data_IF_766597736024
#
_entry.id   IF_766597736024
#
_cell.length_a   1.000
_cell.length_b   1.000
_cell.length_c   1.000
_cell.angle_alpha   90.00
_cell.angle_beta   90.00
_cell.angle_gamma   90.00
#
_symmetry.space_group_name_H-M   'P 1'
#
loop_
_entity.id
_entity.type
_entity.pdbx_description
1 polymer ?
#
# COMPACT_ATOMS: atom_id res chain seq x y z
N UNK A 1 30.63 -10.03 7.76
CA UNK A 1 31.92 -9.34 8.38
C UNK A 1 31.54 -9.36 10.09
N UNK A 2 32.81 -9.26 10.58
CA UNK A 2 32.83 -8.71 12.31
C UNK A 2 33.65 -7.42 12.68
N UNK A 3 32.62 -6.44 12.60
CA UNK A 3 33.62 -5.33 12.74
C UNK A 3 33.98 -5.42 14.50
N UNK A 4 33.49 -6.08 15.38
CA UNK A 4 34.23 -6.38 16.24
C UNK A 4 35.57 -6.73 16.25
N UNK A 5 36.14 -8.02 15.33
CA UNK A 5 37.34 -8.50 14.84
C UNK A 5 37.88 -7.59 14.07
N UNK A 6 37.56 -6.84 12.97
CA UNK A 6 38.02 -5.78 12.45
C UNK A 6 38.52 -4.79 13.45
N UNK A 7 38.46 -4.43 14.76
CA UNK A 7 38.37 -3.44 15.50
C UNK A 7 39.64 -4.46 16.75
N UNK A 8 39.56 -5.58 16.75
CA UNK A 8 40.38 -6.08 17.30
C UNK A 8 41.92 -6.21 16.74
N UNK A 9 41.71 -6.05 15.45
CA UNK A 9 43.08 -6.51 14.34
C UNK A 9 43.65 -5.18 13.96
N UNK A 10 42.93 -3.73 14.28
CA UNK A 10 43.64 -2.06 14.40
C UNK A 10 44.07 -2.27 15.56
N UNK A 11 43.81 -2.51 16.91
CA UNK A 11 44.31 -2.37 17.83
C UNK A 11 45.78 -2.80 18.05
N UNK A 12 45.52 -4.69 17.34
CA UNK A 12 46.75 -5.61 17.32
C UNK A 12 47.96 -5.04 16.68
N UNK A 13 47.54 -4.44 15.51
CA UNK A 13 48.28 -3.43 14.53
C UNK A 13 48.84 -2.67 15.14
N UNK A 14 48.54 -1.92 15.72
CA UNK A 14 48.54 -0.82 17.06
C UNK A 14 49.86 -0.89 17.68
N UNK A 15 49.95 -2.04 18.57
CA UNK A 15 50.52 -2.89 19.11
C UNK A 15 52.05 -3.56 18.58
N UNK A 16 51.72 -4.15 17.33
CA UNK A 16 52.67 -5.14 16.78
C UNK A 16 53.40 -4.41 15.84
N UNK A 17 52.61 -3.90 15.31
CA UNK A 17 53.88 -3.60 13.80
C UNK A 17 54.67 -2.21 13.92
N UNK A 18 55.10 -1.79 13.06
CA UNK A 18 55.82 -0.63 12.30
C UNK A 18 54.81 -0.11 11.31
N UNK A 19 54.92 1.18 11.60
CA UNK A 19 54.11 2.42 11.25
C UNK A 19 53.63 1.96 9.93
N UNK A 20 54.60 1.64 8.30
CA UNK A 20 54.54 1.50 7.29
C UNK A 20 53.73 0.16 7.35
N UNK A 21 54.01 -0.92 8.17
CA UNK A 21 53.10 -1.71 7.86
C UNK A 21 51.57 -1.94 8.26
N UNK A 22 51.35 -1.43 9.59
CA UNK A 22 50.03 -0.85 10.28
C UNK A 22 49.68 -0.48 8.71
N UNK A 23 49.75 0.59 8.19
CA UNK A 23 49.43 1.38 6.82
C UNK A 23 48.77 0.89 5.74
N UNK A 24 49.21 -0.58 5.44
CA UNK A 24 49.48 -1.39 4.33
C UNK A 24 48.87 -2.40 5.26
N UNK A 25 48.38 -2.77 5.94
CA UNK A 25 47.21 -3.74 6.93
C UNK A 25 46.19 -2.98 6.81
N UNK A 26 45.88 -1.93 7.35
CA UNK A 26 44.51 -1.01 7.62
C UNK A 26 44.02 -0.58 6.33
N UNK A 27 45.00 -0.54 5.31
CA UNK A 27 44.60 -0.19 3.68
C UNK A 27 44.02 -1.12 2.97
N UNK A 28 44.29 -2.12 3.18
CA UNK A 28 44.13 -3.52 3.22
C UNK A 28 42.45 -4.01 3.67
N UNK A 29 42.65 -3.88 4.96
CA UNK A 29 41.30 -4.02 5.73
C UNK A 29 40.16 -3.07 4.97
N UNK A 30 40.28 -1.75 5.05
CA UNK A 30 39.46 -0.03 4.45
C UNK A 30 38.92 -0.80 2.83
N UNK A 31 39.40 -1.93 1.96
CA UNK A 31 39.76 -1.89 0.79
C UNK A 31 38.22 -3.42 1.11
N UNK A 32 38.69 -4.27 1.89
CA UNK A 32 37.95 -5.15 2.55
C UNK A 32 36.43 -4.89 3.13
N UNK A 33 36.57 -3.92 3.87
CA UNK A 33 35.04 -3.57 4.27
C UNK A 33 34.74 -2.46 3.45
N UNK A 34 34.66 -1.69 2.33
CA UNK A 34 34.36 -1.25 1.25
C UNK A 34 34.05 -2.25 0.11
N UNK A 35 34.31 -2.89 -0.29
CA UNK A 35 33.62 -4.52 -1.03
C UNK A 35 32.50 -4.91 0.19
N UNK A 36 32.92 -4.87 1.56
CA UNK A 36 31.77 -5.41 1.74
C UNK A 36 30.19 -4.76 2.19
N UNK A 37 30.48 -3.57 2.18
CA UNK A 37 29.84 -2.37 2.01
C UNK A 37 28.90 -2.37 0.69
N UNK A 38 29.56 -2.85 -0.31
CA UNK A 38 29.18 -2.78 -1.85
C UNK A 38 28.17 -3.73 -1.79
N UNK A 39 29.02 -4.98 -1.37
CA UNK A 39 28.02 -6.38 -1.40
C UNK A 39 26.67 -6.50 -1.05
N UNK A 40 26.49 -5.26 0.17
CA UNK A 40 24.81 -5.45 1.36
C UNK A 40 24.17 -4.42 0.29
N UNK A 41 25.03 -3.23 -0.25
CA UNK A 41 24.21 -2.26 -1.46
C UNK A 41 22.98 -3.16 -2.31
N UNK A 42 24.70 -3.73 -2.90
CA UNK A 42 23.99 -4.21 -4.26
C UNK A 42 22.55 -5.59 -4.10
N UNK A 43 23.18 -6.52 -2.77
CA UNK A 43 21.77 -7.24 -2.47
C UNK A 43 20.59 -6.52 -2.12
N UNK A 44 20.69 -5.10 -2.01
CA UNK A 44 19.50 -4.50 -1.23
C UNK A 44 18.84 -4.32 -2.17
N UNK A 45 19.44 -3.75 -3.42
CA UNK A 45 19.11 -2.83 -4.71
C UNK A 45 18.60 -4.06 -5.42
N UNK A 46 19.10 -5.40 -5.46
CA UNK A 46 18.61 -6.52 -6.11
C UNK A 46 17.45 -7.30 -5.88
N UNK A 47 17.23 -7.05 -4.21
CA UNK A 47 15.51 -7.30 -3.66
C UNK A 47 14.76 -6.27 -3.97
N UNK A 48 15.22 -4.75 -3.52
CA UNK A 48 14.20 -4.02 -4.19
C UNK A 48 13.80 -4.15 -5.64
N UNK A 49 14.62 -4.23 -6.31
CA UNK A 49 13.97 -4.46 -8.21
C UNK A 49 13.57 -5.58 -7.90
N UNK A 50 13.64 -6.90 -7.48
CA UNK A 50 12.62 -7.93 -7.76
C UNK A 50 11.63 -7.24 -6.78
N UNK A 51 11.36 -6.71 -5.77
CA UNK A 51 9.83 -6.65 -5.51
C UNK A 51 9.28 -5.36 -6.07
N UNK A 52 9.97 -4.69 -7.01
CA UNK A 52 9.16 -4.18 -7.70
C UNK A 52 8.71 -4.43 -9.25
N UNK A 53 9.11 -5.66 -9.68
CA UNK A 53 9.12 -6.40 -10.40
C UNK A 53 7.81 -7.45 -10.36
N UNK A 54 7.50 -7.56 -9.11
CA UNK A 54 6.67 -8.63 -8.19
C UNK A 54 4.96 -7.94 -8.99
N UNK A 55 5.10 -6.31 -8.42
CA UNK A 55 4.32 -5.80 -8.60
C UNK A 55 3.82 -4.90 -10.34
N UNK A 56 4.67 -4.81 -11.18
CA UNK A 56 4.28 -4.75 -12.69
C UNK A 56 3.85 -5.41 -13.40
N UNK A 57 3.71 -7.07 -12.89
CA UNK A 57 3.23 -8.06 -13.68
C UNK A 57 1.97 -7.98 -12.90
N UNK A 58 1.63 -7.18 -11.97
CA UNK A 58 -0.10 -6.79 -11.43
C UNK A 58 -0.83 -5.41 -11.69
N UNK A 59 0.05 -4.62 -12.65
CA UNK A 59 -0.29 -3.51 -12.98
C UNK A 59 -1.44 -3.60 -13.85
N UNK A 60 -2.30 -3.09 -13.85
CA UNK A 60 -3.67 -3.01 -14.44
C UNK A 60 -3.50 -2.37 -16.25
N UNK A 61 -3.76 -3.12 -17.07
CA UNK A 61 -3.95 -2.68 -18.56
C UNK A 61 -4.63 -1.59 -18.96
N UNK A 62 -5.44 -1.20 -17.72
CA UNK A 62 -6.60 0.30 -18.33
C UNK A 62 -6.67 0.81 -17.21
N UNK A 63 -5.94 2.24 -16.63
CA UNK A 63 -6.70 3.08 -15.59
C UNK A 63 -8.07 3.29 -15.81
N UNK A 64 -9.22 2.36 -16.04
CA UNK A 64 -10.22 2.87 -16.56
C UNK A 64 -11.31 1.20 -16.80
N UNK A 65 -12.61 1.67 -16.39
CA UNK A 65 -13.15 0.18 -16.62
C UNK A 65 -13.43 0.12 -18.06
N UNK A 66 -12.47 -1.00 -18.55
CA UNK A 66 -13.65 -1.12 -20.10
C UNK A 66 -14.84 -1.13 -20.23
N UNK A 67 -15.65 -1.35 -21.50
CA UNK A 67 -17.12 -1.53 -21.34
C UNK A 67 -17.18 -3.01 -21.68
N UNK A 68 -16.12 -3.90 -21.88
CA UNK A 68 -16.48 -5.15 -22.04
C UNK A 68 -16.34 -5.80 -20.01
N UNK A 69 -15.34 -5.77 -19.57
CA UNK A 69 -15.20 -5.74 -18.02
C UNK A 69 -16.57 -5.61 -17.25
N UNK A 70 -17.08 -4.46 -17.76
CA UNK A 70 -18.74 -3.99 -17.18
C UNK A 70 -19.55 -4.82 -17.66
N UNK A 71 -19.83 -5.58 -18.31
CA UNK A 71 -20.36 -6.10 -19.35
C UNK A 71 -20.24 -7.63 -18.37
N UNK A 72 -19.33 -8.10 -18.64
CA UNK A 72 -18.79 -8.91 -18.14
C UNK A 72 -18.58 -9.47 -16.36
N UNK A 73 -18.53 -8.56 -15.65
CA UNK A 73 -18.15 -8.18 -14.18
C UNK A 73 -19.71 -9.07 -13.45
N UNK A 74 -19.39 -10.54 -13.09
CA UNK A 74 -20.32 -10.88 -12.40
C UNK A 74 -20.82 -10.32 -11.54
N UNK A 75 -22.26 -10.76 -11.04
CA UNK A 75 -23.17 -9.71 -9.49
C UNK A 75 -22.47 -10.16 -8.92
N UNK A 76 -21.06 -10.72 -8.53
CA UNK A 76 -20.24 -11.63 -7.10
C UNK A 76 -20.14 -10.01 -6.95
N UNK A 77 -21.19 -10.26 -5.13
CA UNK A 77 -20.88 -10.19 -4.04
C UNK A 77 -19.10 -9.31 -3.73
N UNK A 78 -19.08 -8.08 -3.62
CA UNK A 78 -17.80 -7.27 -3.56
C UNK A 78 -17.07 -7.68 -2.39
N UNK A 79 -17.72 -8.10 -1.57
CA UNK A 79 -17.13 -8.08 -0.37
C UNK A 79 -16.03 -9.39 -0.60
N UNK A 80 -16.09 -10.30 -1.27
CA UNK A 80 -14.99 -11.22 -1.50
C UNK A 80 -13.41 -11.14 -1.93
N UNK A 81 -12.80 -9.40 -1.92
CA UNK A 81 -11.74 -9.61 -2.62
C UNK A 81 -10.61 -8.39 -1.93
N UNK A 82 -10.72 -7.91 -1.16
CA UNK A 82 -10.42 -7.67 0.03
C UNK A 82 -9.77 -8.49 1.12
N UNK A 83 -8.61 -8.98 1.47
CA UNK A 83 -8.35 -9.75 2.64
C UNK A 83 -9.89 -9.53 4.08
N UNK A 84 -10.90 -10.32 3.76
CA UNK A 84 -11.59 -9.59 4.68
C UNK A 84 -10.94 -10.11 6.06
N UNK A 85 -10.51 -9.56 7.04
CA UNK A 85 -10.92 -9.59 8.54
C UNK A 85 -12.29 -10.02 9.10
N UNK A 86 -12.68 -10.87 9.68
CA UNK A 86 -13.87 -11.11 10.11
C UNK A 86 -15.04 -9.49 10.63
N UNK A 87 -13.75 -9.17 11.02
CA UNK A 87 -14.34 -7.01 11.54
C UNK A 87 -14.98 -6.90 10.90
N UNK A 88 -14.40 -6.62 9.56
CA UNK A 88 -14.80 -5.76 8.76
C UNK A 88 -15.94 -6.25 7.77
N UNK A 89 -16.20 -7.65 8.06
CA UNK A 89 -17.71 -8.33 7.49
C UNK A 89 -18.71 -7.69 8.25
N UNK A 90 -18.29 -7.93 9.62
CA UNK A 90 -19.50 -7.60 10.72
C UNK A 90 -20.07 -6.11 10.35
N UNK A 91 -18.64 -5.42 10.82
CA UNK A 91 -19.01 -3.78 10.41
C UNK A 91 -20.01 -3.45 9.33
N UNK A 92 -19.58 -4.08 7.76
CA UNK A 92 -20.78 -3.80 6.55
C UNK A 92 -22.17 -4.43 6.76
N UNK A 93 -21.92 -5.72 7.41
CA UNK A 93 -23.51 -6.49 7.92
C UNK A 93 -24.24 -4.89 8.72
N UNK A 94 -23.55 -4.72 10.06
CA UNK A 94 -24.45 -3.78 10.76
C UNK A 94 -24.43 -2.54 9.90
N UNK A 95 -23.80 -2.37 9.01
CA UNK A 95 -23.92 -0.37 8.03
C UNK A 95 -25.35 -1.20 7.04
N UNK A 96 -25.39 -2.67 6.65
CA UNK A 96 -26.75 -2.66 5.66
C UNK A 96 -27.64 -3.04 6.42
N UNK A 97 -27.60 -3.51 7.88
CA UNK A 97 -28.57 -3.58 8.31
C UNK A 97 -29.69 -1.93 8.48
N UNK A 98 -28.85 -1.12 9.20
CA UNK A 98 -28.85 -0.06 9.71
C UNK A 98 -29.31 0.94 8.77
N UNK A 99 -28.75 0.98 7.40
CA UNK A 99 -29.25 1.45 6.00
C UNK A 99 -30.09 1.22 5.71
N UNK A 100 -30.66 0.04 5.30
CA UNK A 100 -31.94 -0.82 4.98
C UNK A 100 -33.28 -0.49 6.14
N UNK A 101 -32.82 0.20 7.28
CA UNK A 101 -33.76 0.38 8.14
C UNK A 101 -34.53 1.70 7.97
N UNK A 102 -33.20 3.00 8.35
CA UNK A 102 -33.48 4.00 8.16
C UNK A 102 -33.93 4.51 6.54
N UNK A 103 -33.85 3.68 5.38
CA UNK A 103 -34.34 3.77 3.74
C UNK A 103 -35.82 3.34 4.39
N UNK A 104 -36.37 2.20 5.23
CA UNK A 104 -38.02 1.86 5.56
C UNK A 104 -38.81 3.14 6.73
N UNK A 105 -37.82 3.83 7.33
CA UNK A 105 -38.13 4.29 8.35
C UNK A 105 -38.00 6.15 7.92
N UNK A 106 -37.18 6.40 7.26
CA UNK A 106 -37.17 7.98 6.57
C UNK A 106 -38.18 8.24 5.88
N UNK A 107 -38.03 7.12 4.67
CA UNK A 107 -39.11 7.36 3.47
C UNK A 107 -40.35 6.82 3.45
N UNK A 108 -40.89 8.91 3.56
CA UNK A 108 -42.20 8.91 3.45
C UNK A 108 -43.26 8.89 2.13
N UNK A 109 -42.46 9.06 1.23
CA UNK A 109 -42.48 9.08 -0.17
C UNK A 109 -41.39 8.17 -1.23
N UNK A 110 -41.60 8.15 -2.42
CA UNK A 110 -41.24 7.68 -3.39
C UNK A 110 -39.61 8.49 -4.04
N UNK A 111 -39.96 9.98 -3.82
CA UNK A 111 -39.38 10.26 -4.07
C UNK A 111 -37.96 10.92 -3.11
N UNK A 112 -38.38 10.99 -1.71
CA UNK A 112 -37.20 10.33 -0.49
C UNK A 112 -37.02 9.37 -0.76
N UNK A 113 -37.55 8.40 -0.77
CA UNK A 113 -36.94 6.86 -0.82
C UNK A 113 -35.66 7.21 -1.76
N UNK A 114 -35.84 7.73 -2.89
CA UNK A 114 -35.03 8.13 -3.78
C UNK A 114 -33.57 8.57 -3.86
N UNK A 115 -34.19 10.06 -2.99
CA UNK A 115 -33.35 11.11 -2.15
C UNK A 115 -32.28 10.24 -0.83
N UNK A 116 -32.81 9.19 -0.94
CA UNK A 116 -31.83 8.22 0.44
C UNK A 116 -30.60 7.78 -0.20
N UNK A 117 -31.68 6.96 -1.65
CA UNK A 117 -30.54 6.38 -2.68
C UNK A 117 -29.45 6.85 -3.20
N UNK A 118 -29.92 8.37 -3.63
CA UNK A 118 -28.54 9.20 -4.27
C UNK A 118 -27.46 9.66 -2.87
N UNK A 119 -28.07 9.84 -1.69
CA UNK A 119 -27.15 10.15 -0.59
C UNK A 119 -26.21 8.41 -0.59
N UNK A 120 -26.94 7.52 -0.59
CA UNK A 120 -26.05 6.44 -0.50
C UNK A 120 -24.89 6.23 -1.85
N UNK A 121 -25.29 6.57 -2.79
CA UNK A 121 -24.59 6.31 -3.85
C UNK A 121 -23.52 7.44 -4.10
N UNK A 122 -23.33 8.56 -3.37
CA UNK A 122 -22.87 9.63 -3.86
C UNK A 122 -21.97 10.13 -2.71
N UNK A 123 -22.10 9.17 -1.24
CA UNK A 123 -21.67 9.51 -0.51
C UNK A 123 -20.23 9.36 -0.76
N UNK A 124 -19.12 9.95 0.21
CA UNK A 124 -17.59 9.75 -0.18
C UNK A 124 -17.15 8.86 0.58
N UNK A 125 -18.02 8.25 1.98
CA UNK A 125 -17.12 6.64 2.08
C UNK A 125 -17.98 5.55 1.14
N UNK A 126 -16.63 4.90 0.49
CA UNK A 126 -16.95 3.87 -0.27
C UNK A 126 -17.82 2.51 0.23
N UNK A 127 -18.07 3.19 1.39
CA UNK A 127 -19.03 1.60 2.22
C UNK A 127 -20.53 1.92 1.96
N UNK A 128 -21.03 2.99 1.63
CA UNK A 128 -22.21 3.27 1.72
C UNK A 128 -22.67 2.61 -0.05
N UNK A 129 -21.61 2.85 -1.10
CA UNK A 129 -21.48 2.48 -2.37
C UNK A 129 -21.78 1.16 -2.48
N UNK A 130 -20.59 0.30 -1.58
CA UNK A 130 -20.81 -1.04 -1.81
C UNK A 130 -22.36 -1.74 -0.80
N UNK A 131 -22.89 -0.84 0.31
CA UNK A 131 -24.33 -1.40 0.17
C UNK A 131 -25.46 -0.94 -0.33
N UNK A 132 -25.01 -0.24 -1.69
CA UNK A 132 -25.97 -0.04 -2.81
C UNK A 132 -25.80 -1.26 -3.54
N UNK A 133 -24.86 -1.41 -3.79
CA UNK A 133 -24.74 -2.70 -4.93
C UNK A 133 -25.05 -4.66 -4.38
N UNK A 134 -24.70 -4.49 -2.80
CA UNK A 134 -24.91 -5.94 -2.50
C UNK A 134 -26.68 -5.69 -2.02
N UNK A 135 -27.16 -4.60 -1.43
CA UNK A 135 -28.68 -5.07 -1.22
C UNK A 135 -28.96 -4.39 -2.35
N UNK A 136 -29.06 -4.29 -3.24
CA UNK A 136 -29.47 -3.72 -4.59
C UNK A 136 -31.21 -4.16 -4.49
N UNK A 137 -31.48 -5.40 -4.70
CA UNK A 137 -32.35 -6.04 -4.58
C UNK A 137 -33.15 -5.88 -3.62
N UNK A 138 -32.63 -6.28 -2.26
CA UNK A 138 -33.65 -5.97 -1.39
C UNK A 138 -34.23 -4.37 -1.39
N UNK A 139 -33.52 -3.35 -1.43
CA UNK A 139 -33.94 -1.92 -1.94
C UNK A 139 -35.03 -1.69 -2.70
N UNK A 140 -34.72 -2.47 -3.52
CA UNK A 140 -35.82 -2.50 -4.64
C UNK A 140 -37.14 -3.24 -4.51
N UNK A 141 -37.11 -4.86 -3.89
CA UNK A 141 -38.07 -4.74 -3.03
C UNK A 141 -38.81 -4.30 -1.93
N UNK A 142 -37.96 -3.68 -1.11
CA UNK A 142 -38.76 -2.75 -0.19
C UNK A 142 -39.07 -1.69 -0.62
N UNK A 143 -38.57 -0.75 -2.00
CA UNK A 143 -39.64 0.39 -2.14
C UNK A 143 -40.99 -0.08 -2.76
N UNK A 144 -41.02 -1.11 -3.75
CA UNK A 144 -42.11 -1.96 -4.24
C UNK A 144 -43.40 -2.29 -3.27
N UNK A 145 -42.41 -2.62 -1.70
CA UNK A 145 -43.87 -3.02 -0.75
C UNK A 145 -43.73 -2.25 0.09
N UNK A 146 -43.33 -0.06 -0.13
CA UNK A 146 -43.27 0.78 0.92
C UNK A 146 -44.80 1.38 -0.55
N UNK A 147 -44.39 1.73 -1.77
CA UNK A 147 -44.69 2.06 -2.56
C UNK A 147 -45.39 1.43 -3.63
N UNK A 148 -46.73 0.14 -3.13
CA UNK A 148 -47.35 -0.55 -3.82
C UNK A 148 -47.91 0.18 -5.48
N UNK A 149 -48.18 -0.18 -6.19
CA UNK A 149 -49.04 0.41 -7.64
C UNK A 149 -50.04 0.34 -7.41
N UNK A 150 -51.24 0.91 -7.17
CA UNK A 150 -52.55 0.64 -7.09
C UNK A 150 -53.11 0.39 -8.17
N UNK A 151 -53.56 -0.83 -8.76
CA UNK A 151 -54.29 -0.84 -10.04
C UNK A 151 -55.54 -0.74 -10.22
N UNK A 152 -55.99 -0.86 -8.95
CA UNK A 152 -57.67 -0.56 -9.21
C UNK A 152 -58.38 0.71 -8.69
N UNK A 153 -57.70 1.85 -8.91
CA UNK A 153 -58.35 2.78 -9.15
C UNK A 153 -57.56 3.98 -10.43
N UNK A 154 -58.35 4.24 -11.40
CA UNK A 154 -58.08 4.59 -12.16
C UNK A 154 -57.67 6.30 -12.43
N UNK A 155 -57.15 6.66 -11.60
CA UNK A 155 -56.03 7.80 -11.41
C UNK A 155 -55.38 8.18 -10.14
N UNK A 156 -54.14 8.30 -10.24
CA UNK A 156 -53.33 8.48 -9.77
C UNK A 156 -52.31 7.38 -9.02
N UNK A 157 -51.41 6.39 -9.21
CA UNK A 157 -50.36 5.40 -8.91
C UNK A 157 -49.74 5.30 -9.44
N UNK A 158 -48.51 5.64 -9.69
CA UNK A 158 -47.47 5.28 -10.41
C UNK A 158 -46.42 4.91 -9.42
N UNK A 159 -46.59 5.10 -8.49
CA UNK A 159 -46.45 4.47 -7.32
C UNK A 159 -44.59 3.97 -7.47
N UNK A 160 -43.49 2.57 -6.68
CA UNK A 160 -42.40 2.80 -7.16
C UNK A 160 -41.54 2.94 -8.12
N UNK A 161 -42.90 2.47 -9.52
CA UNK A 161 -42.15 2.18 -10.88
C UNK A 161 -41.98 3.51 -11.52
N UNK A 162 -42.26 4.61 -10.60
CA UNK A 162 -41.50 6.10 -11.83
C UNK A 162 -40.21 5.90 -11.40
N UNK A 163 -39.62 5.52 -10.17
CA UNK A 163 -38.44 5.70 -9.35
C UNK A 163 -37.87 4.63 -9.56
N UNK A 164 -38.35 3.43 -9.84
CA UNK A 164 -36.89 2.09 -9.91
C UNK A 164 -36.04 2.53 -11.24
N UNK A 165 -36.37 2.70 -12.52
CA UNK A 165 -35.09 3.50 -13.05
C UNK A 165 -34.16 4.43 -12.88
N UNK A 166 -34.54 5.12 -11.73
CA UNK A 166 -33.70 6.37 -11.27
C UNK A 166 -32.58 5.12 -10.19
N UNK A 167 -33.20 4.48 -9.73
CA UNK A 167 -32.56 3.90 -8.68
C UNK A 167 -31.91 2.81 -9.16
N UNK A 168 -32.06 2.34 -10.45
CA UNK A 168 -31.18 1.55 -11.41
C UNK A 168 -29.52 2.54 -11.68
N UNK A 169 -30.09 3.83 -12.08
CA UNK A 169 -28.67 4.85 -12.22
C UNK A 169 -28.12 4.68 -11.65
N UNK A 170 -28.66 5.23 -10.55
CA UNK A 170 -27.61 5.65 -9.19
C UNK A 170 -26.81 4.09 -8.86
N UNK A 171 -27.50 3.07 -9.15
CA UNK A 171 -26.72 1.51 -8.79
C UNK A 171 -25.39 1.66 -9.29
N UNK A 172 -25.99 1.77 -10.59
CA UNK A 172 -24.83 1.67 -12.44
C UNK A 172 -24.00 2.71 -11.62
N UNK A 173 -24.17 4.06 -11.36
CA UNK A 173 -23.39 4.81 -10.97
C UNK A 173 -21.86 4.97 -10.05
N UNK A 174 -22.86 3.91 -8.87
CA UNK A 174 -22.27 3.41 -8.03
C UNK A 174 -21.07 2.53 -8.23
N UNK A 175 -21.17 1.52 -9.48
CA UNK A 175 -20.95 -0.02 -9.68
C UNK A 175 -19.46 1.36 -10.49
N UNK A 176 -19.81 2.38 -11.42
CA UNK A 176 -18.79 3.13 -11.91
C UNK A 176 -17.81 3.45 -11.15
N UNK A 177 -18.22 3.70 -9.95
CA UNK A 177 -17.14 5.09 -9.19
C UNK A 177 -16.21 4.37 -8.32
N UNK A 178 -16.53 2.70 -8.55
CA UNK A 178 -16.01 1.95 -7.49
C UNK A 178 -14.73 1.30 -8.31
N UNK A 179 -13.68 1.54 -8.05
CA UNK A 179 -12.35 0.69 -8.35
C UNK A 179 -12.55 -0.93 -8.48
N UNK A 180 -11.70 -1.19 -9.51
CA UNK A 180 -12.36 -3.01 -10.02
C UNK A 180 -11.26 -3.38 -8.83
N UNK A 181 -11.99 -4.63 -8.58
CA UNK A 181 -11.10 -5.44 -7.82
C UNK A 181 -9.76 -5.81 -8.28
N UNK A 182 -9.09 -5.54 -9.67
CA UNK A 182 -8.03 -5.55 -10.18
C UNK A 182 -7.37 -4.52 -9.63
N UNK A 183 -7.49 -3.26 -9.93
CA UNK A 183 -7.30 -1.86 -9.25
C UNK A 183 -6.79 -2.39 -7.93
N UNK A 184 -7.99 -2.60 -6.98
CA UNK A 184 -7.67 -2.94 -5.29
C UNK A 184 -6.56 -3.92 -4.93
N UNK A 185 -6.30 -5.35 -6.09
CA UNK A 185 -5.26 -6.17 -5.55
C UNK A 185 -4.35 -5.39 -6.18
N UNK A 186 -4.06 -4.48 -6.98
CA UNK A 186 -2.94 -4.10 -7.23
C UNK A 186 -2.53 -2.97 -6.47
N UNK A 187 -3.19 -1.70 -5.61
CA UNK A 187 -2.71 -0.92 -4.87
C UNK A 187 -2.40 -1.74 -3.69
N UNK A 188 -3.25 -3.40 -3.32
CA UNK A 188 -2.79 -3.91 -2.11
C UNK A 188 -1.06 -4.34 -2.00
N UNK A 189 -1.00 -4.95 -3.24
CA UNK A 189 0.24 -5.44 -3.58
C UNK A 189 1.41 -4.05 -3.50
N UNK A 190 1.10 -3.19 -4.09
CA UNK A 190 1.92 -1.89 -3.95
C UNK A 190 2.30 -1.65 -2.29
N UNK A 191 1.48 -1.24 -1.69
CA UNK A 191 1.41 -1.44 0.01
C UNK A 191 2.29 -2.26 0.39
N UNK A 192 2.07 -3.68 0.23
CA UNK A 192 2.85 -4.98 0.56
C UNK A 192 3.94 -4.73 -0.07
N UNK A 193 4.75 -4.06 -1.21
CA UNK A 193 5.95 -4.07 -1.35
C UNK A 193 6.83 -2.91 -0.72
N UNK A 194 6.19 -2.10 -0.55
CA UNK A 194 6.39 -0.23 0.32
C UNK A 194 6.88 -0.85 1.50
N UNK A 195 5.66 -1.73 2.16
CA UNK A 195 6.43 -2.38 3.49
C UNK A 195 7.51 -3.30 3.51
N UNK A 196 7.42 -4.37 2.76
CA UNK A 196 8.91 -5.03 2.35
C UNK A 196 9.69 -4.27 2.44
N UNK A 197 9.79 -2.75 1.41
CA UNK A 197 11.04 -2.66 1.16
C UNK A 197 11.61 -1.42 2.55
N UNK A 198 10.62 -0.89 3.01
CA UNK A 198 10.66 -0.25 4.46
C UNK A 198 11.48 -1.54 5.25
N UNK A 199 11.01 -2.77 5.75
CA UNK A 199 11.43 -3.59 6.26
C UNK A 199 13.17 -3.79 6.11
N UNK A 200 13.17 -4.01 4.63
CA UNK A 200 14.49 -4.31 4.06
C UNK A 200 15.56 -3.39 4.53
N UNK A 201 15.22 -1.68 4.43
CA UNK A 201 15.72 -0.61 4.91
C UNK A 201 16.32 -0.82 6.17
N UNK A 202 15.31 -0.74 7.08
CA UNK A 202 15.35 -0.95 8.77
C UNK A 202 16.76 -2.12 9.00
N UNK A 203 16.85 -3.12 8.16
CA UNK A 203 17.22 -4.37 8.43
C UNK A 203 18.78 -3.86 7.96
N UNK A 204 19.43 -3.31 6.92
CA UNK A 204 20.18 -3.40 6.60
C UNK A 204 21.09 -1.80 6.93
N UNK A 205 20.13 -0.74 7.06
CA UNK A 205 20.65 0.58 7.61
C UNK A 205 21.79 0.62 8.52
N UNK A 206 21.17 0.09 9.61
CA UNK A 206 22.10 -0.20 11.00
C UNK A 206 23.68 -0.41 10.74
N UNK A 207 23.61 -1.86 9.47
CA UNK A 207 25.24 -2.13 9.46
C UNK A 207 26.11 -1.63 8.78
N UNK A 208 25.08 -1.03 7.50
CA UNK A 208 25.56 -0.19 6.84
C UNK A 208 26.19 0.91 7.19
N UNK A 209 25.45 1.68 8.07
CA UNK A 209 25.90 2.74 8.79
C UNK A 209 27.11 2.60 9.87
N UNK A 210 27.41 1.76 10.50
CA UNK A 210 28.43 1.09 11.14
C UNK A 210 29.64 0.65 10.66
N UNK A 211 29.31 -0.01 9.39
CA UNK A 211 30.71 0.26 8.47
C UNK A 211 31.04 0.94 7.98
N UNK A 212 30.32 2.12 8.06
CA UNK A 212 30.42 3.26 7.31
C UNK A 212 31.23 4.34 8.28
N UNK A 213 30.84 3.82 9.71
CA UNK A 213 31.35 4.90 10.85
C UNK A 213 32.45 4.27 10.83
N UNK A 214 33.01 2.71 10.84
CA UNK A 214 34.32 2.34 10.60
C UNK A 214 35.00 2.54 10.00
N UNK A 215 34.67 2.82 8.56
CA UNK A 215 35.89 2.88 7.45
C UNK A 215 36.15 4.60 7.96
N UNK A 216 35.44 5.60 8.14
CA UNK A 216 35.24 6.58 8.88
C UNK A 216 36.82 6.71 9.85
N UNK A 217 36.64 5.97 11.14
CA UNK A 217 37.81 5.75 11.90
C UNK A 217 38.61 5.05 11.59
N UNK A 218 39.10 4.25 10.67
CA UNK A 218 40.30 3.82 9.77
C UNK A 218 40.79 4.42 8.55
N UNK A 219 40.08 5.47 8.33
CA UNK A 219 40.97 6.23 7.34
C UNK A 219 41.39 7.63 8.35
N UNK A 220 40.74 7.52 9.22
CA UNK A 220 41.31 8.81 10.26
C UNK A 220 42.91 8.38 10.60
N UNK A 221 42.52 7.49 11.42
CA UNK A 221 43.92 6.23 11.89
C UNK A 221 45.08 6.34 10.38
N UNK A 222 44.96 5.97 9.23
CA UNK A 222 45.51 5.36 8.31
C UNK A 222 46.31 6.94 7.92
N UNK A 223 45.27 8.00 7.47
CA UNK A 223 46.02 9.42 7.39
C UNK A 223 47.02 10.36 8.71
N UNK A 224 46.20 9.88 9.74
CA UNK A 224 47.39 10.35 10.73
C UNK A 224 48.90 9.58 10.66
N UNK A 225 48.73 8.51 10.72
CA UNK A 225 49.59 7.62 10.71
C UNK A 225 51.22 7.85 9.41
N UNK A 226 50.19 7.88 8.12
CA UNK A 226 51.15 8.74 7.47
C UNK A 226 51.34 9.91 7.44
N UNK A 227 51.25 10.77 8.48
CA UNK A 227 51.27 12.14 8.39
C UNK A 227 52.24 11.96 9.76
N UNK A 228 52.75 11.43 10.55
CA UNK A 228 53.68 11.13 11.20
C UNK A 228 55.45 10.07 10.89
N UNK A 229 55.27 9.59 10.14
CA UNK A 229 55.97 9.19 8.85
C UNK A 229 57.19 9.66 8.30
N UNK A 230 58.47 9.63 8.63
CA UNK A 230 59.91 10.32 7.66
C UNK A 230 59.38 10.52 6.52
N UNK A 231 59.12 11.27 5.50
CA UNK A 231 58.54 11.87 4.58
C UNK A 231 57.00 11.95 4.43
N UNK A 232 56.07 12.39 5.00
CA UNK A 232 54.79 12.11 5.06
C UNK A 232 55.22 14.13 4.88
N UNK A 233 54.66 14.66 3.43
CA UNK A 233 54.34 15.88 3.31
C UNK A 233 53.28 16.73 4.02
N UNK A 234 53.06 17.74 4.96
CA UNK A 234 51.92 18.38 5.55
C UNK A 234 51.80 19.17 4.64
N UNK A 235 50.26 18.49 3.51
CA UNK A 235 49.32 19.17 3.29
C UNK A 235 48.23 19.65 4.27
N UNK A 236 49.14 21.03 4.93
CA UNK A 236 47.82 21.70 5.69
C UNK A 236 47.28 22.40 4.31
N UNK A 237 46.05 22.28 4.16
CA UNK A 237 45.43 23.09 3.37
C UNK A 237 44.12 23.67 4.71
N UNK A 238 43.95 24.74 4.62
CA UNK A 238 43.27 25.73 5.48
C UNK A 238 41.91 26.05 4.69
#
# INVERSE_FOLDING_TARGET
MDLNEMRHRINRAERELMPAARVQQWEKMQSDAQAYLKTLTDQRKTEEAKLLQEIEGLKPEVVGVTDEEKKNRPETTIVGSRKLDSRNVTVMNYLTKTTLSRLSAEAGSPEEFLKLIEELATNDNEQFRYILLDSYHDIVKMGQSLFPSNTEKGLAGMGFKNVEHKIRDHYKAAKESLKSPEQIKYEQAVDEVELKKSRLASRSYPVEKNIQEFLGELSGKINWTKNKMPGGQSTNVW
#
